data_IF_405137755768
#
_entry.id   IF_405137755768
#
_cell.length_a   1.000
_cell.length_b   1.000
_cell.length_c   1.000
_cell.angle_alpha   90.00
_cell.angle_beta   90.00
_cell.angle_gamma   90.00
#
_symmetry.space_group_name_H-M   'P 1'
#
loop_
_entity.id
_entity.type
_entity.pdbx_description
1 polymer ?
#
# COMPACT_ATOMS: atom_id res chain seq x y z
N UNK A 1 6.79 -16.81 -1.91
CA UNK A 1 8.25 -15.91 -2.13
C UNK A 1 7.90 -14.44 -1.73
N UNK A 2 8.27 -13.92 -1.33
CA UNK A 2 7.57 -12.28 -0.72
C UNK A 2 7.69 -11.65 -2.06
N UNK A 3 6.48 -11.16 -2.83
CA UNK A 3 6.88 -9.95 -3.83
C UNK A 3 6.83 -8.66 -3.72
N UNK A 4 7.22 -7.93 -4.27
CA UNK A 4 7.88 -6.08 -4.26
C UNK A 4 6.39 -6.40 -5.54
N UNK A 5 5.80 -5.59 -5.08
CA UNK A 5 4.72 -4.55 -5.90
C UNK A 5 5.02 -3.35 -6.36
N UNK A 6 4.82 -2.86 -7.46
CA UNK A 6 4.67 -1.52 -7.67
C UNK A 6 3.70 -0.66 -6.56
N UNK A 7 4.07 0.99 -6.33
CA UNK A 7 3.05 1.26 -5.09
C UNK A 7 1.69 0.85 -5.64
N UNK A 8 1.29 1.43 -7.38
CA UNK A 8 -0.16 1.67 -7.37
C UNK A 8 -0.44 0.27 -7.48
N UNK A 9 -0.59 -0.62 -6.99
CA UNK A 9 -0.79 -2.19 -7.09
C UNK A 9 -1.77 -2.17 -5.73
N UNK A 10 -0.81 -1.17 -4.85
CA UNK A 10 -1.44 -1.11 -3.47
C UNK A 10 -1.97 -0.43 -3.22
N UNK A 11 -1.90 0.87 -4.06
CA UNK A 11 -3.29 2.00 -4.35
C UNK A 11 -4.22 1.29 -4.59
N UNK A 12 -4.47 0.73 -5.90
CA UNK A 12 -5.39 -0.15 -6.38
C UNK A 12 -6.32 -0.91 -4.99
N UNK A 13 -5.06 -1.89 -4.18
CA UNK A 13 -5.43 -2.73 -3.66
C UNK A 13 -6.69 -2.21 -2.16
N UNK A 14 -5.82 -0.88 -1.83
CA UNK A 14 -6.23 -0.56 -0.92
C UNK A 14 -7.40 1.01 -0.95
N UNK A 15 -7.75 1.67 -1.63
CA UNK A 15 -8.57 2.36 -2.48
C UNK A 15 -9.58 1.65 -2.73
N UNK A 16 -9.67 0.82 -3.49
CA UNK A 16 -10.60 -0.04 -3.88
C UNK A 16 -10.71 0.62 -5.45
N UNK A 17 -10.15 1.35 -6.11
CA UNK A 17 -10.32 1.69 -7.35
C UNK A 17 -10.94 0.49 -8.35
N UNK A 18 -11.19 1.49 -10.03
CA UNK A 18 -11.13 0.44 -10.75
C UNK A 18 -10.56 -0.79 -10.89
N UNK A 19 -9.25 -0.86 -10.60
CA UNK A 19 -8.77 -2.06 -10.83
C UNK A 19 -8.60 -2.57 -9.80
N UNK A 20 -9.19 -2.83 -8.60
CA UNK A 20 -9.07 -3.28 -7.47
C UNK A 20 -9.29 -4.97 -7.41
N UNK A 21 -10.03 -5.32 -8.44
CA UNK A 21 -10.35 -6.77 -8.71
C UNK A 21 -8.88 -7.80 -9.31
N UNK A 22 -8.12 -6.77 -10.05
CA UNK A 22 -6.66 -6.95 -10.81
C UNK A 22 -6.20 -6.93 -9.95
N UNK A 23 -5.72 -6.37 -8.47
CA UNK A 23 -5.08 -6.09 -7.65
C UNK A 23 -4.99 -6.89 -6.36
N UNK A 24 -6.58 -7.16 -6.30
CA UNK A 24 -6.49 -9.00 -5.25
C UNK A 24 -6.13 -9.92 -5.99
N UNK A 25 -6.24 -10.12 -7.28
CA UNK A 25 -6.00 -11.55 -8.04
C UNK A 25 -4.06 -11.24 -8.05
N UNK A 26 -3.80 -10.15 -8.28
CA UNK A 26 -2.11 -10.51 -7.95
C UNK A 26 -1.48 -10.65 -6.89
N UNK A 27 -2.08 -9.86 -5.76
CA UNK A 27 -1.53 -10.02 -4.54
C UNK A 27 -2.25 -11.42 -4.18
N UNK A 28 -3.24 -12.19 -4.27
CA UNK A 28 -3.52 -13.56 -3.84
C UNK A 28 -2.80 -14.30 -4.65
N UNK A 29 -1.97 -14.25 -5.70
CA UNK A 29 -1.36 -14.98 -5.96
C UNK A 29 -0.07 -15.28 -5.27
N UNK A 30 0.75 -14.14 -4.71
CA UNK A 30 2.10 -14.08 -3.88
C UNK A 30 1.94 -13.85 -2.47
N UNK A 31 2.12 -14.57 -1.70
CA UNK A 31 2.46 -14.48 -0.22
C UNK A 31 3.30 -13.63 0.37
N UNK A 32 3.08 -12.38 0.91
CA UNK A 32 3.96 -11.55 1.34
C UNK A 32 4.07 -10.55 0.81
N UNK A 33 3.45 -9.31 0.41
CA UNK A 33 3.69 -8.36 -0.55
C UNK A 33 4.69 -7.12 0.59
N UNK A 34 5.80 -6.59 0.06
CA UNK A 34 6.99 -6.27 -0.19
C UNK A 34 6.05 -4.66 0.58
N UNK A 35 6.64 -4.31 1.78
CA UNK A 35 5.98 -2.95 2.35
C UNK A 35 7.40 -2.28 2.49
N UNK A 36 7.97 -1.40 1.92
CA UNK A 36 9.04 -0.47 2.06
C UNK A 36 9.01 1.35 2.62
N UNK A 37 9.80 2.06 3.12
CA UNK A 37 9.69 3.06 3.58
C UNK A 37 9.06 3.82 2.36
N UNK A 38 9.60 4.24 1.33
CA UNK A 38 9.43 4.39 -0.02
C UNK A 38 8.39 4.43 -0.57
N UNK A 39 7.43 3.03 -0.74
CA UNK A 39 5.91 3.24 -1.03
C UNK A 39 5.22 3.71 -0.39
N UNK A 40 5.23 3.55 1.23
CA UNK A 40 4.97 4.30 2.09
C UNK A 40 4.27 5.51 1.68
N UNK A 41 5.73 6.17 1.60
CA UNK A 41 5.98 7.70 1.13
C UNK A 41 5.11 7.74 -0.39
N UNK A 42 5.06 6.62 -1.14
CA UNK A 42 4.11 7.44 -2.66
C UNK A 42 3.15 7.37 -2.13
N UNK A 43 2.60 5.83 -1.19
CA UNK A 43 0.95 5.43 -1.60
C UNK A 43 0.32 7.28 -0.42
N UNK A 44 0.91 7.34 0.56
CA UNK A 44 0.45 8.72 1.26
C UNK A 44 0.51 9.50 0.34
N UNK A 45 0.71 9.94 -0.41
CA UNK A 45 1.38 11.06 -1.90
C UNK A 45 0.11 10.55 -2.48
N UNK A 46 -0.49 9.54 -2.73
CA UNK A 46 -1.53 9.69 -3.72
C UNK A 46 -2.76 9.38 -2.91
N UNK A 47 -2.84 9.00 -1.73
CA UNK A 47 -3.77 9.34 -0.80
C UNK A 47 -4.22 10.19 -1.06
N UNK A 48 -3.57 11.10 -0.33
CA UNK A 48 -3.00 13.18 -0.10
C UNK A 48 -4.21 13.51 -1.35
N UNK A 49 -3.50 12.55 -2.34
CA UNK A 49 -4.30 13.25 -3.58
C UNK A 49 -5.42 12.88 -3.86
N UNK A 50 -5.98 11.84 -3.88
CA UNK A 50 -7.49 11.40 -4.03
C UNK A 50 -8.17 12.32 -2.57
N UNK A 51 -7.77 12.36 -1.33
CA UNK A 51 -8.83 13.26 -0.43
C UNK A 51 -8.60 15.22 -1.12
N UNK A 52 -7.64 15.34 -1.51
CA UNK A 52 -7.14 16.43 -2.30
C UNK A 52 -8.34 16.84 -3.62
N UNK A 53 -9.06 15.44 -4.25
CA UNK A 53 -9.75 15.58 -5.03
C UNK A 53 -11.30 15.70 -4.98
N UNK A 54 -11.49 15.15 -3.67
CA UNK A 54 -12.66 14.63 -3.11
C UNK A 54 -13.01 13.59 -3.03
N UNK A 55 -12.21 12.45 -3.71
CA UNK A 55 -12.51 11.18 -4.00
C UNK A 55 -12.80 9.95 -2.75
N UNK A 56 -11.98 10.74 -2.02
CA UNK A 56 -12.31 9.94 -0.49
C UNK A 56 -12.34 11.10 0.42
N UNK A 57 -13.00 10.46 1.80
CA UNK A 57 -12.54 11.55 3.14
C UNK A 57 -11.75 11.18 3.99
N UNK A 58 -11.95 11.90 5.07
CA UNK A 58 -10.55 11.62 6.14
C UNK A 58 -10.82 10.31 7.04
N UNK A 59 -12.18 9.74 7.14
CA UNK A 59 -12.78 8.80 7.49
C UNK A 59 -12.20 7.40 6.92
N UNK A 60 -12.38 7.69 5.23
CA UNK A 60 -11.90 6.17 4.26
C UNK A 60 -10.43 6.45 4.56
N UNK A 61 -9.13 7.29 4.84
CA UNK A 61 -8.07 7.21 5.24
C UNK A 61 -7.70 6.71 6.22
N UNK A 62 -8.68 6.46 7.41
CA UNK A 62 -8.45 6.01 8.80
C UNK A 62 -8.32 4.25 8.42
N UNK A 63 -9.74 4.35 7.87
CA UNK A 63 -9.77 2.72 7.49
C UNK A 63 -9.10 2.29 6.65
N UNK A 64 -8.52 2.98 5.81
CA UNK A 64 -7.09 2.30 4.87
C UNK A 64 -6.24 1.92 5.70
N UNK A 65 -5.62 3.19 6.69
CA UNK A 65 -4.50 3.11 7.65
C UNK A 65 -4.45 1.94 8.43
N UNK A 66 -5.67 2.22 9.28
CA UNK A 66 -6.31 0.54 9.86
C UNK A 66 -6.22 -1.18 9.28
N UNK A 67 -6.40 -0.84 7.82
CA UNK A 67 -6.88 -1.91 6.72
C UNK A 67 -5.00 -2.25 6.49
N UNK A 68 -4.01 -1.81 6.45
CA UNK A 68 -2.74 -1.59 6.32
C UNK A 68 -1.95 -2.30 7.53
N UNK A 69 -2.65 -1.92 9.02
CA UNK A 69 -1.92 -2.14 10.16
C UNK A 69 -2.24 -3.45 10.30
N UNK A 70 -3.66 -4.40 10.22
CA UNK A 70 -3.80 -5.23 10.18
C UNK A 70 -3.26 -6.43 9.21
N UNK A 71 -3.01 -6.10 8.00
CA UNK A 71 -2.52 -6.45 6.84
C UNK A 71 -1.33 -6.77 7.41
N UNK A 72 -0.07 -6.16 7.83
CA UNK A 72 1.24 -6.44 8.77
C UNK A 72 1.16 -6.88 9.74
N UNK A 73 0.18 -7.28 10.63
CA UNK A 73 0.03 -8.12 11.94
C UNK A 73 -0.73 -9.22 11.48
N UNK A 74 -1.06 -9.79 10.09
CA UNK A 74 -1.39 -10.86 9.60
C UNK A 74 -0.03 -11.41 8.88
N UNK A 75 0.68 -10.66 8.43
CA UNK A 75 1.93 -11.08 7.73
C UNK A 75 1.58 -11.57 6.30
N UNK A 76 0.36 -10.73 5.70
CA UNK A 76 0.17 -10.38 4.45
C UNK A 76 1.00 -9.73 3.90
N UNK A 77 1.10 -8.19 4.48
CA UNK A 77 2.62 -7.68 4.20
C UNK A 77 3.35 -7.44 5.04
N UNK A 78 4.90 -7.70 4.38
CA UNK A 78 5.91 -7.71 5.20
C UNK A 78 7.02 -6.10 5.51
N UNK A 79 7.10 -5.57 6.33
CA UNK A 79 7.89 -4.29 6.12
C UNK A 79 9.37 -4.72 5.99
N UNK A 80 10.21 -4.44 4.50
CA UNK A 80 11.17 -3.85 4.26
C UNK A 80 12.14 -2.92 4.77
N UNK A 81 13.21 -2.60 5.66
CA UNK A 81 13.87 -1.62 5.51
C UNK A 81 14.37 -1.12 4.13
N UNK A 82 14.54 -0.02 3.95
CA UNK A 82 15.39 0.32 3.19
C UNK A 82 16.79 -0.30 2.97
N UNK A 83 17.61 -1.15 2.62
CA UNK A 83 19.17 -1.16 2.05
C UNK A 83 19.95 0.26 2.33
N UNK A 84 21.09 -0.74 3.63
CA UNK A 84 21.65 -0.22 4.39
C UNK A 84 22.51 0.89 3.50
N UNK A 85 22.33 2.46 3.26
CA UNK A 85 23.10 3.33 2.63
C UNK A 85 21.94 4.37 1.69
N UNK A 86 20.37 4.05 1.89
CA UNK A 86 19.52 5.42 1.33
C UNK A 86 19.25 6.23 2.53
N UNK A 87 19.92 6.28 3.29
CA UNK A 87 19.65 7.49 4.05
C UNK A 87 19.82 8.86 4.13
N UNK A 88 19.87 9.10 2.57
CA UNK A 88 19.86 10.54 2.05
C UNK A 88 19.53 10.61 1.11
N UNK A 89 17.91 11.21 0.89
CA UNK A 89 17.74 12.59 0.04
C UNK A 89 16.89 13.11 0.54
#
# INVERSE_FOLDING_TARGET
MSACFDTSVLVSLYMRDANWQEAVSLVSAHKGAVWTPWQRLEFNNAVRAHVARGNIDIAAVRKIEETIRLSIENRDMIPRPLPAGCDSI
#
